data_IF_170729085780
#
_entry.id   IF_170729085780
#
_cell.length_a   1.000
_cell.length_b   1.000
_cell.length_c   1.000
_cell.angle_alpha   90.00
_cell.angle_beta   90.00
_cell.angle_gamma   90.00
#
_symmetry.space_group_name_H-M   'P 1'
#
loop_
_entity.id
_entity.type
_entity.pdbx_description
1 polymer ?
#
# COMPACT_ATOMS: atom_id res chain seq x y z
N UNK A 1 -4.91 -21.01 -6.35
CA UNK A 1 -5.59 -20.92 -5.14
C UNK A 1 -6.61 -20.25 -5.23
N UNK A 2 -7.93 -20.74 -4.49
CA UNK A 2 -9.24 -20.56 -4.26
C UNK A 2 -9.16 -19.56 -3.10
N UNK A 3 -9.60 -18.25 -3.39
CA UNK A 3 -9.73 -17.19 -2.59
C UNK A 3 -11.37 -17.49 -1.67
N UNK A 4 -10.95 -17.63 -0.31
CA UNK A 4 -12.59 -17.17 0.38
C UNK A 4 -12.48 -16.61 1.43
N UNK A 5 -13.34 -16.31 2.51
CA UNK A 5 -13.57 -14.63 3.11
C UNK A 5 -12.94 -15.32 4.49
N UNK A 6 -11.82 -14.61 4.66
CA UNK A 6 -10.71 -15.06 5.72
C UNK A 6 -9.47 -14.99 5.55
N UNK A 7 -9.08 -15.23 3.69
CA UNK A 7 -8.08 -15.60 3.56
C UNK A 7 -7.45 -14.34 3.70
N UNK A 8 -6.38 -14.11 4.10
CA UNK A 8 -5.23 -12.94 4.02
C UNK A 8 -3.43 -13.21 3.85
N UNK A 9 -3.06 -11.98 3.36
CA UNK A 9 -1.81 -11.67 3.88
C UNK A 9 -1.05 -10.40 4.26
N UNK A 10 -0.13 -10.66 4.36
CA UNK A 10 0.86 -9.14 4.95
C UNK A 10 2.30 -9.01 4.34
N UNK A 11 2.55 -7.88 4.43
CA UNK A 11 3.80 -8.12 4.16
C UNK A 11 4.37 -6.15 4.69
N UNK A 12 5.67 -6.55 5.34
CA UNK A 12 6.29 -5.38 6.13
C UNK A 12 8.14 -4.96 5.73
N UNK A 13 7.53 -4.00 5.59
CA UNK A 13 8.98 -3.03 4.62
C UNK A 13 9.36 -1.92 5.28
N UNK A 14 10.72 -1.85 5.39
CA UNK A 14 11.00 -0.46 6.19
C UNK A 14 11.58 0.74 4.86
N UNK A 15 10.71 1.54 4.76
CA UNK A 15 10.87 2.47 3.50
C UNK A 15 12.16 3.16 3.89
N UNK A 16 12.98 3.39 2.93
CA UNK A 16 13.94 3.73 3.00
C UNK A 16 13.98 5.46 1.96
N UNK A 17 15.08 6.17 1.94
CA UNK A 17 15.14 7.37 1.04
C UNK A 17 15.33 6.87 -0.47
N UNK A 18 16.36 5.96 0.13
CA UNK A 18 16.37 5.20 -1.10
C UNK A 18 15.44 4.99 -2.29
N UNK A 19 14.25 4.07 -1.24
CA UNK A 19 13.42 3.04 -2.17
C UNK A 19 12.49 4.62 -2.61
N UNK A 20 12.08 5.83 -1.83
CA UNK A 20 11.90 7.02 -1.90
C UNK A 20 12.15 7.50 -3.93
N UNK A 21 13.49 7.66 -3.68
CA UNK A 21 13.99 8.33 -4.91
C UNK A 21 14.13 7.07 -5.90
N UNK A 22 14.21 5.99 -6.22
CA UNK A 22 13.34 4.69 -6.79
C UNK A 22 12.44 5.04 -7.63
N UNK A 23 11.46 5.65 -6.68
CA UNK A 23 9.93 5.53 -6.40
C UNK A 23 9.44 6.79 -7.94
N UNK A 24 10.17 7.69 -7.06
CA UNK A 24 9.77 9.36 -7.93
C UNK A 24 10.64 8.95 -9.20
N UNK A 25 11.90 8.00 -9.58
CA UNK A 25 12.16 8.01 -10.47
C UNK A 25 11.45 7.66 -11.74
N UNK A 26 11.13 6.18 -10.88
CA UNK A 26 10.07 5.48 -12.02
C UNK A 26 8.49 5.93 -12.23
N UNK A 27 8.38 6.90 -11.14
CA UNK A 27 7.07 7.37 -11.58
C UNK A 27 6.88 8.69 -12.29
N UNK A 28 8.12 9.53 -12.43
CA UNK A 28 8.36 10.75 -12.25
C UNK A 28 7.58 11.71 -11.51
N UNK A 29 7.50 11.45 -10.27
CA UNK A 29 6.89 12.08 -9.12
C UNK A 29 8.22 12.35 -8.23
N UNK A 30 8.51 13.47 -8.61
CA UNK A 30 9.72 14.63 -8.00
C UNK A 30 9.35 15.40 -7.43
N UNK A 31 8.13 15.08 -6.89
CA UNK A 31 7.62 16.42 -5.52
C UNK A 31 8.24 16.53 -4.70
N UNK A 32 9.14 18.17 -3.84
CA UNK A 32 10.18 18.18 -3.25
C UNK A 32 10.24 17.43 -1.61
N UNK A 33 8.46 17.55 -1.46
CA UNK A 33 8.34 16.78 -0.28
C UNK A 33 8.63 15.72 0.51
N UNK A 34 8.70 14.88 -0.63
CA UNK A 34 9.31 13.59 -0.68
C UNK A 34 11.03 13.43 -0.71
N UNK A 35 11.36 14.36 -1.70
CA UNK A 35 12.96 14.42 -1.96
C UNK A 35 14.02 15.00 -1.37
N UNK A 36 13.39 16.38 -0.74
CA UNK A 36 14.27 17.58 -0.63
C UNK A 36 13.92 17.44 0.97
N UNK A 37 15.37 17.30 2.27
CA UNK A 37 14.65 17.87 3.29
C UNK A 37 15.12 18.56 3.66
N UNK A 38 15.95 19.90 3.61
CA UNK A 38 15.74 21.18 3.47
C UNK A 38 14.09 21.84 3.46
N UNK A 39 13.60 21.50 2.13
CA UNK A 39 11.82 22.21 2.07
C UNK A 39 11.38 21.26 2.43
N UNK A 40 11.38 19.83 2.73
CA UNK A 40 10.24 19.39 3.62
C UNK A 40 10.01 19.58 4.83
N UNK A 41 11.62 20.07 5.57
CA UNK A 41 11.38 20.64 6.99
C UNK A 41 11.03 22.25 7.27
N UNK A 42 10.55 22.77 6.21
CA UNK A 42 9.92 24.18 6.53
C UNK A 42 8.42 23.91 6.26
N UNK A 43 7.88 22.50 6.08
CA UNK A 43 6.34 22.19 6.01
C UNK A 43 6.05 21.84 7.77
N UNK A 44 4.65 21.78 7.57
CA UNK A 44 4.07 21.58 8.87
C UNK A 44 4.75 19.82 8.80
N UNK A 45 4.97 19.19 8.12
CA UNK A 45 5.72 18.03 8.34
C UNK A 45 6.94 17.51 8.74
N UNK A 46 7.71 18.63 8.62
CA UNK A 46 8.98 18.52 9.67
C UNK A 46 10.02 17.77 8.96
N UNK A 47 10.00 17.33 8.03
CA UNK A 47 11.24 16.24 6.68
C UNK A 47 10.40 16.07 5.81
N UNK A 48 11.25 14.94 5.27
CA UNK A 48 10.75 14.04 3.98
C UNK A 48 9.32 13.05 4.82
N UNK A 49 8.53 12.93 4.08
CA UNK A 49 7.32 11.87 3.80
C UNK A 49 7.31 10.97 2.48
N UNK A 50 6.94 9.72 2.61
CA UNK A 50 6.86 8.95 1.42
C UNK A 50 5.96 9.25 0.59
N UNK A 51 6.29 8.88 -0.51
CA UNK A 51 5.02 8.52 -1.63
C UNK A 51 3.38 8.23 -0.44
N UNK A 52 2.70 8.84 -1.00
CA UNK A 52 1.61 8.01 -0.49
C UNK A 52 1.13 6.79 -1.56
N UNK A 53 1.59 6.83 -2.43
CA UNK A 53 1.28 5.65 -3.66
C UNK A 53 2.32 4.84 -3.36
N UNK A 54 3.25 5.11 -3.08
CA UNK A 54 4.85 3.71 -2.70
C UNK A 54 3.99 2.83 -1.84
N UNK A 55 3.81 3.90 -0.82
CA UNK A 55 2.44 2.90 0.51
C UNK A 55 1.72 2.16 0.30
N UNK A 56 1.07 2.44 -0.68
CA UNK A 56 -0.10 1.78 -1.42
C UNK A 56 0.40 0.76 -2.25
N UNK A 57 1.21 0.86 -2.71
CA UNK A 57 2.02 -0.18 -3.82
C UNK A 57 2.16 -1.48 -3.17
N UNK A 58 2.64 -1.74 -1.96
CA UNK A 58 2.83 -2.24 -1.03
C UNK A 58 1.39 -3.60 -0.81
N UNK A 59 0.38 -2.79 -1.18
CA UNK A 59 -1.23 -3.82 -1.05
C UNK A 59 -1.00 -4.25 -2.22
N UNK A 60 -0.47 -3.67 -3.19
CA UNK A 60 -0.51 -4.53 -5.07
C UNK A 60 0.28 -5.30 -4.42
N UNK A 61 1.62 -5.98 -3.64
CA UNK A 61 2.28 -6.57 -3.40
C UNK A 61 1.94 -7.23 -2.56
N UNK A 62 1.36 -7.28 -1.90
CA UNK A 62 0.74 -8.53 -0.78
C UNK A 62 -0.20 -9.26 -1.59
N UNK A 63 -0.96 -8.79 -2.40
CA UNK A 63 -2.59 -9.24 -3.31
C UNK A 63 -1.76 -10.22 -4.49
N UNK A 64 -0.12 -9.50 -4.75
CA UNK A 64 0.30 -11.08 -6.21
C UNK A 64 0.95 -11.74 -5.15
N UNK A 65 1.71 -12.06 -4.37
CA UNK A 65 2.38 -12.74 -3.87
C UNK A 65 1.90 -13.54 -2.90
N UNK A 66 0.91 -13.06 -1.80
CA UNK A 66 0.56 -14.07 -0.67
C UNK A 66 -1.03 -14.33 -1.37
N UNK A 67 -1.61 -14.07 -2.16
CA UNK A 67 -3.07 -14.41 -2.32
C UNK A 67 -3.16 -15.31 -4.08
N UNK A 68 -2.51 -15.90 -4.33
CA UNK A 68 -1.83 -16.78 -5.72
C UNK A 68 -2.04 -15.58 -6.62
N UNK A 69 -1.21 -14.25 -6.67
CA UNK A 69 -0.98 -13.37 -7.98
C UNK A 69 -2.58 -13.56 -8.88
N UNK A 70 -3.63 -12.86 -8.46
CA UNK A 70 -4.73 -12.20 -8.59
C UNK A 70 -4.96 -11.21 -9.81
N UNK A 71 -5.44 -11.14 -11.03
CA UNK A 71 -5.89 -9.83 -11.62
C UNK A 71 -6.24 -8.81 -10.84
N UNK A 72 -5.48 -7.42 -10.48
CA UNK A 72 -6.16 -6.33 -10.15
C UNK A 72 -7.00 -5.11 -10.74
N UNK A 73 -8.92 -5.45 -9.83
CA UNK A 73 -9.41 -4.95 -11.21
C UNK A 73 -9.87 -3.39 -10.64
N UNK A 74 -9.89 -3.53 -9.53
CA UNK A 74 -10.02 -1.96 -8.73
C UNK A 74 -9.42 -1.95 -7.18
N UNK A 75 -9.24 -0.34 -6.97
CA UNK A 75 -8.28 -0.41 -5.32
C UNK A 75 -9.11 1.23 -5.42
N UNK A 76 -9.75 1.45 -3.83
CA UNK A 76 -9.86 2.22 -3.20
C UNK A 76 -9.13 2.57 -2.11
N UNK A 77 -8.32 3.85 -2.18
CA UNK A 77 -7.55 4.53 -1.25
C UNK A 77 -7.79 5.65 -0.45
N UNK A 78 -7.89 5.77 0.76
CA UNK A 78 -7.50 7.18 1.56
C UNK A 78 -6.28 6.83 2.42
N UNK A 79 -5.90 7.75 2.44
CA UNK A 79 -4.52 8.20 3.09
C UNK A 79 -4.80 9.18 4.12
N UNK A 80 -4.82 8.36 5.41
CA UNK A 80 -4.98 8.88 6.78
C UNK A 80 -4.35 9.42 7.62
N UNK A 81 -2.98 9.00 7.28
CA UNK A 81 -1.34 9.80 8.13
C UNK A 81 -0.38 9.72 6.95
N UNK A 82 0.45 10.97 7.33
CA UNK A 82 1.55 10.77 6.21
C UNK A 82 2.92 9.01 6.79
N UNK A 83 3.32 8.83 6.16
CA UNK A 83 4.84 7.59 6.27
C UNK A 83 6.24 8.67 6.29
N UNK A 84 6.23 8.40 7.42
CA UNK A 84 7.97 8.88 7.73
C UNK A 84 8.92 8.03 6.88
N UNK A 85 9.76 8.74 6.18
CA UNK A 85 11.27 8.04 5.56
C UNK A 85 12.03 7.26 6.59
N UNK A 86 11.63 5.69 7.00
CA UNK A 86 12.93 5.22 7.91
C UNK A 86 11.70 4.04 8.54
N UNK A 87 10.64 4.62 8.39
CA UNK A 87 9.24 3.81 9.23
C UNK A 87 9.29 2.46 8.26
N UNK A 88 9.16 1.08 9.54
CA UNK A 88 8.86 -0.53 8.79
C UNK A 88 6.88 0.09 8.85
N UNK A 89 6.85 -0.39 8.14
CA UNK A 89 5.44 0.01 7.36
C UNK A 89 4.34 -1.66 7.15
N UNK A 90 3.44 -2.22 7.48
CA UNK A 90 2.98 -3.41 7.27
C UNK A 90 1.74 -3.01 6.59
N UNK A 91 1.77 -3.83 5.10
CA UNK A 91 0.44 -3.73 4.36
C UNK A 91 -0.17 -5.45 4.47
N UNK A 92 -1.32 -5.15 4.56
CA UNK A 92 -2.45 -6.14 4.91
C UNK A 92 -3.65 -6.15 4.23
N UNK A 93 -3.97 -7.73 3.12
CA UNK A 93 -5.03 -7.50 2.73
C UNK A 93 -6.01 -8.44 2.90
N UNK A 94 -7.39 -8.87 3.24
CA UNK A 94 -8.18 -9.71 3.56
C UNK A 94 -9.21 -9.95 2.62
N UNK A 95 -9.91 -10.82 2.38
CA UNK A 95 -10.90 -11.28 1.33
C UNK A 95 -11.99 -11.04 2.61
N UNK A 96 -13.22 -10.19 2.31
CA UNK A 96 -14.12 -10.16 2.54
C UNK A 96 -15.56 -10.75 1.87
N UNK A 97 -15.38 -10.39 0.90
CA UNK A 97 -16.69 -11.43 0.19
C UNK A 97 -16.23 -12.00 -1.20
N UNK A 98 -16.91 -13.19 -1.53
CA UNK A 98 -16.33 -13.80 -2.63
C UNK A 98 -17.81 -13.58 -3.66
N UNK A 99 -18.19 -13.01 -4.93
CA UNK A 99 -19.15 -13.16 -5.18
C UNK A 99 -19.79 -14.37 -5.73
N UNK A 100 -21.13 -14.91 -6.00
CA UNK A 100 -21.27 -16.19 -6.27
C UNK A 100 -21.52 -16.30 -7.88
N UNK A 101 -22.03 -15.34 -8.27
CA UNK A 101 -22.33 -15.28 -9.69
C UNK A 101 -20.99 -14.75 -10.66
N UNK A 102 -20.06 -14.53 -10.49
CA UNK A 102 -18.81 -13.90 -11.17
C UNK A 102 -17.82 -14.14 -9.62
N UNK A 103 -16.47 -14.86 -10.40
CA UNK A 103 -15.30 -14.99 -9.85
C UNK A 103 -15.00 -13.15 -9.29
N UNK A 104 -15.20 -12.62 -8.84
CA UNK A 104 -14.57 -11.36 -8.11
C UNK A 104 -14.65 -11.63 -6.47
N UNK A 105 -13.31 -11.24 -6.35
CA UNK A 105 -13.55 -11.19 -5.16
C UNK A 105 -12.65 -10.11 -4.39
N UNK A 106 -13.79 -9.44 -3.41
CA UNK A 106 -13.35 -7.85 -2.76
C UNK A 106 -11.92 -8.45 -1.82
N UNK A 107 -11.37 -7.85 -1.20
CA UNK A 107 -10.65 -7.54 0.00
C UNK A 107 -10.39 -6.25 0.80
N UNK A 108 -10.26 -6.00 2.09
CA UNK A 108 -9.83 -5.21 2.45
C UNK A 108 -8.55 -4.83 2.93
N UNK A 109 -8.54 -3.77 2.50
CA UNK A 109 -6.72 -3.69 2.88
C UNK A 109 -6.44 -2.29 3.58
N UNK A 110 -5.13 -2.54 4.35
CA UNK A 110 -5.04 -1.41 5.29
C UNK A 110 -3.34 -1.53 5.35
N UNK A 111 -2.77 -0.26 5.63
CA UNK A 111 -1.32 -0.37 5.74
C UNK A 111 -1.26 0.42 7.12
N UNK A 112 -0.24 -0.30 7.96
CA UNK A 112 -0.29 0.36 9.09
C UNK A 112 1.37 0.87 8.93
N UNK A 113 1.51 1.48 10.58
CA UNK A 113 2.61 2.33 11.06
C UNK A 113 3.66 1.26 11.69
N UNK A 114 4.46 1.71 12.65
CA UNK A 114 5.55 0.74 13.64
C UNK A 114 4.49 0.76 14.73
N UNK A 115 3.91 1.36 14.90
CA UNK A 115 3.00 1.55 16.16
C UNK A 115 1.43 1.44 16.18
N UNK A 116 0.90 0.88 15.25
CA UNK A 116 0.47 -0.04 14.49
C UNK A 116 -1.10 0.68 14.09
N UNK A 117 -0.86 2.57 13.74
CA UNK A 117 -1.94 3.05 13.12
C UNK A 117 -2.16 2.93 11.89
N UNK A 118 -3.37 2.63 11.40
CA UNK A 118 -3.73 2.74 10.07
C UNK A 118 -3.42 4.40 9.34
N UNK A 119 -2.35 4.18 8.55
CA UNK A 119 -2.08 5.37 7.15
C UNK A 119 -2.71 4.84 6.30
N UNK A 120 -3.17 4.15 5.40
CA UNK A 120 -3.51 4.01 4.42
C UNK A 120 -4.62 2.59 4.65
N UNK A 121 -5.85 3.28 4.18
CA UNK A 121 -7.11 2.10 4.14
C UNK A 121 -7.90 2.10 2.92
N UNK A 122 -8.81 1.32 2.42
CA UNK A 122 -9.14 1.02 1.31
C UNK A 122 -9.82 -0.37 1.32
N UNK A 123 -10.58 -0.76 0.07
CA UNK A 123 -10.35 -1.78 -0.57
C UNK A 123 -10.07 -1.99 -1.75
N UNK A 124 -10.03 -3.57 -1.95
CA UNK A 124 -9.46 -3.91 -3.77
C UNK A 124 -10.40 -5.14 -4.16
N UNK A 125 -10.68 -5.10 -5.29
CA UNK A 125 -11.82 -6.15 -6.46
C UNK A 125 -10.64 -6.71 -7.05
N UNK A 126 -10.35 -7.87 -7.04
CA UNK A 126 -9.51 -8.54 -7.70
C UNK A 126 -10.52 -10.13 -8.67
N UNK A 127 -9.42 -10.73 -9.87
CA UNK A 127 -10.19 -11.68 -10.32
C UNK A 127 -9.11 -12.99 -10.30
N UNK A 128 -9.53 -14.20 -9.91
CA UNK A 128 -8.36 -14.99 -9.75
C UNK A 128 -8.18 -15.21 -10.88
N UNK A 129 -6.68 -16.11 -11.65
CA UNK A 129 -6.39 -16.66 -12.03
C UNK A 129 -6.25 -17.52 -12.79
N UNK A 130 -7.54 -18.34 -11.73
CA UNK A 130 -8.01 -19.78 -12.51
C UNK A 130 -9.11 -20.29 -11.24
#
# INVERSE_FOLDING_TARGET
MKLKPGDHGSLSKTITQEDVAEFARITSDTNPLHLDEAYARQTRFGGCIVHGMLGASLISAVIGTALGGPIYLGQTLKFVKPIRVGETITATAEVIAVREDKPIVTLRTVVTNEIGEDVIVGEATVLPVS
#
